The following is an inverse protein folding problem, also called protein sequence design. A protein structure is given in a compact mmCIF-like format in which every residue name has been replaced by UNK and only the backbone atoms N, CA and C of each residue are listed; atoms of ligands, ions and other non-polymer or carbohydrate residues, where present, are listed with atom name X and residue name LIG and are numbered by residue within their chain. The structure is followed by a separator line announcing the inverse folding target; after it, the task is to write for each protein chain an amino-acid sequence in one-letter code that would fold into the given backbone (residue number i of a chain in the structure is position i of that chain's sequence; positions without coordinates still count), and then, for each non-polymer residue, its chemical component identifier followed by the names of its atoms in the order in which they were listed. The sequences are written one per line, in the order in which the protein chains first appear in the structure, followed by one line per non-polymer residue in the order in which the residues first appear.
data_IF_705183967088
#
_entry.id   IF_705183967088
#
_cell.length_a   1.000
_cell.length_b   1.000
_cell.length_c   1.000
_cell.angle_alpha   90.00
_cell.angle_beta   90.00
_cell.angle_gamma   90.00
#
_symmetry.space_group_name_H-M   'P 1'
#
loop_
_entity.id
_entity.type
_entity.pdbx_description
1 polymer ?
#
# COMPACT_ATOMS: atom_id res chain seq x y z
N UNK A 1 -8.54 -19.42 -9.11
CA UNK A 1 -8.88 -18.37 -9.90
C UNK A 1 -9.34 -17.00 -9.54
N UNK A 2 -8.57 -15.99 -8.85
CA UNK A 2 -8.94 -15.29 -8.08
C UNK A 2 -9.31 -13.89 -8.75
N UNK A 3 -10.54 -13.05 -8.90
CA UNK A 3 -10.89 -11.87 -9.62
C UNK A 3 -9.86 -10.88 -8.56
N UNK A 4 -9.58 -11.28 -7.52
CA UNK A 4 -8.75 -10.18 -6.76
C UNK A 4 -7.33 -9.62 -7.60
N UNK A 5 -7.01 -10.58 -8.53
CA UNK A 5 -5.63 -10.35 -9.25
C UNK A 5 -5.67 -9.43 -10.29
N UNK A 6 -6.83 -9.83 -11.02
CA UNK A 6 -7.48 -8.85 -12.13
C UNK A 6 -8.52 -7.35 -11.68
N UNK A 7 -8.75 -7.38 -10.75
CA UNK A 7 -9.15 -5.84 -10.00
C UNK A 7 -7.71 -4.90 -9.68
N UNK A 8 -6.71 -5.49 -9.01
CA UNK A 8 -5.71 -5.29 -8.61
C UNK A 8 -4.79 -4.21 -9.97
N UNK A 9 -4.55 -5.24 -10.61
CA UNK A 9 -3.80 -5.01 -11.69
C UNK A 9 -4.68 -4.14 -13.11
N UNK A 10 -6.13 -3.94 -13.08
CA UNK A 10 -7.03 -2.96 -13.99
C UNK A 10 -6.76 -1.71 -13.06
N UNK A 11 -6.98 -1.67 -11.41
CA UNK A 11 -7.11 -0.38 -10.91
C UNK A 11 -5.39 0.07 -11.17
N UNK A 12 -4.39 -0.52 -11.33
CA UNK A 12 -3.11 -0.29 -11.20
C UNK A 12 -2.92 0.22 -12.76
N UNK A 13 -3.45 0.12 -13.60
CA UNK A 13 -3.11 0.02 -15.30
C UNK A 13 -4.13 1.78 -15.32
N UNK A 14 -5.19 1.88 -14.52
CA UNK A 14 -5.88 3.21 -15.07
C UNK A 14 -5.10 3.78 -14.63
N UNK A 15 -4.56 3.61 -12.95
CA UNK A 15 -3.87 5.08 -12.20
C UNK A 15 -2.65 5.51 -13.24
N UNK A 16 -1.90 4.19 -13.81
CA UNK A 16 -0.72 4.54 -14.83
C UNK A 16 -0.95 5.50 -15.86
N UNK A 17 -2.35 4.99 -16.26
CA UNK A 17 -2.98 5.51 -18.34
C UNK A 17 -3.62 6.94 -17.85
N UNK A 18 -3.64 7.50 -16.33
CA UNK A 18 -4.67 8.65 -16.46
C UNK A 18 -3.57 9.72 -16.26
N UNK A 19 -3.01 10.38 -16.86
CA UNK A 19 -2.42 11.93 -16.58
C UNK A 19 -2.56 12.86 -16.02
N UNK A 20 -3.76 12.78 -14.69
CA UNK A 20 -3.92 13.39 -13.59
C UNK A 20 -3.17 13.07 -12.61
N UNK A 21 -2.95 11.58 -12.86
CA UNK A 21 -2.01 10.98 -11.62
C UNK A 21 -0.81 10.77 -11.30
N UNK A 22 0.33 11.99 -11.27
CA UNK A 22 1.83 12.23 -11.65
C UNK A 22 2.23 11.00 -11.32
N UNK A 23 2.21 10.00 -10.36
CA UNK A 23 3.63 9.04 -9.97
C UNK A 23 2.21 7.67 -9.09
N UNK A 24 1.98 7.28 -10.15
CA UNK A 24 0.98 6.43 -10.26
C UNK A 24 1.93 4.87 -9.04
N UNK A 25 3.10 5.00 -8.92
CA UNK A 25 3.92 3.76 -8.58
C UNK A 25 4.01 3.84 -6.94
N UNK A 26 3.15 5.66 -6.50
CA UNK A 26 3.41 5.52 -5.09
C UNK A 26 2.09 5.36 -4.62
N UNK A 27 1.49 4.69 -5.26
CA UNK A 27 -0.26 4.24 -4.93
C UNK A 27 -0.35 2.95 -4.63
N UNK A 28 -0.48 2.50 -3.25
CA UNK A 28 -0.27 0.50 -3.62
C UNK A 28 -1.91 0.29 -3.86
N UNK A 29 -2.52 -0.38 -4.02
CA UNK A 29 -3.67 -0.89 -4.19
C UNK A 29 -3.95 -2.34 -4.04
N UNK A 30 -4.84 -2.89 -2.93
CA UNK A 30 -5.36 -3.77 -2.40
C UNK A 30 -6.94 -4.16 -2.75
N UNK A 31 -7.17 -5.41 -2.87
CA UNK A 31 -8.49 -5.58 -2.94
C UNK A 31 -8.95 -6.89 -1.90
N UNK A 32 -9.85 -6.55 -1.55
CA UNK A 32 -10.80 -7.79 -1.02
C UNK A 32 -11.97 -8.25 -0.96
N UNK A 33 -12.64 -8.87 -1.24
CA UNK A 33 -14.38 -9.27 -1.88
C UNK A 33 -15.01 -7.99 -2.22
N UNK A 34 -13.96 -7.22 -3.49
CA UNK A 34 -14.59 -6.44 -4.36
C UNK A 34 -14.35 -4.95 -3.22
N UNK A 35 -13.46 -4.79 -2.38
CA UNK A 35 -13.50 -3.80 -1.69
C UNK A 35 -11.81 -3.02 -2.20
N UNK A 36 -11.75 -2.27 -2.53
CA UNK A 36 -10.43 -1.90 -2.75
C UNK A 36 -9.86 -0.63 -1.72
N UNK A 37 -8.30 -1.07 -1.34
CA UNK A 37 -8.08 -0.07 -0.60
C UNK A 37 -6.59 0.94 -1.27
N UNK A 38 -6.80 2.07 -1.24
CA UNK A 38 -5.85 2.94 -1.82
C UNK A 38 -4.91 3.36 -0.90
N UNK A 39 -3.45 2.75 -0.58
CA UNK A 39 -2.68 3.75 0.25
C UNK A 39 -1.07 3.66 -0.47
N UNK A 40 -0.91 5.34 0.44
CA UNK A 40 0.33 5.72 -0.32
C UNK A 40 0.17 7.48 -0.62
N UNK A 41 1.09 7.75 -1.51
CA UNK A 41 0.63 9.49 -1.24
C UNK A 41 0.33 10.19 -2.34
N UNK A 42 -0.06 11.08 -2.63
CA UNK A 42 -0.32 11.85 -4.12
C UNK A 42 -0.15 13.56 -3.51
N UNK A 43 0.12 14.03 -4.42
CA UNK A 43 0.81 15.63 -4.70
C UNK A 43 -0.36 16.87 -4.30
N UNK A 44 -1.69 16.32 -4.15
CA UNK A 44 -2.99 17.05 -4.35
C UNK A 44 -4.15 16.29 -3.78
N UNK A 45 -5.46 17.16 -2.88
CA UNK A 45 -6.27 17.10 -2.59
C UNK A 45 -7.47 15.91 -4.07
N UNK A 46 -6.97 17.23 -4.91
CA UNK A 46 -7.35 16.88 -6.70
C UNK A 46 -7.10 15.72 -6.87
N UNK A 47 -6.17 15.11 -6.78
CA UNK A 47 -5.23 13.92 -7.15
C UNK A 47 -5.63 12.96 -6.34
N UNK A 48 -6.07 12.82 -5.40
CA UNK A 48 -6.70 12.00 -4.14
C UNK A 48 -8.27 11.64 -4.41
N UNK A 49 -8.99 12.64 -4.83
CA UNK A 49 -10.00 12.22 -5.99
C UNK A 49 -9.90 11.58 -6.70
N UNK A 50 -9.02 11.88 -8.19
CA UNK A 50 -9.41 11.53 -9.17
C UNK A 50 -8.93 9.85 -8.78
N UNK A 51 -7.93 9.58 -7.98
CA UNK A 51 -7.57 8.20 -7.86
C UNK A 51 -8.32 7.56 -6.79
N UNK A 52 -9.37 7.86 -6.10
CA UNK A 52 -11.03 7.38 -5.57
C UNK A 52 -11.88 7.00 -6.97
N UNK A 53 -11.99 8.02 -7.39
CA UNK A 53 -12.80 7.72 -8.84
C UNK A 53 -12.80 7.18 -9.38
N UNK A 54 -10.98 6.64 -10.24
CA UNK A 54 -10.90 5.95 -10.76
C UNK A 54 -10.67 4.17 -10.21
N UNK A 55 -10.60 4.07 -9.09
CA UNK A 55 -10.78 2.70 -9.16
C UNK A 55 -12.00 2.67 -8.62
N UNK A 56 -13.02 3.31 -8.23
CA UNK A 56 -14.81 3.03 -8.07
C UNK A 56 -15.05 2.83 -9.77
N UNK A 57 -14.25 2.86 -10.77
CA UNK A 57 -15.27 2.29 -11.82
C UNK A 57 -14.69 1.71 -12.28
N UNK A 58 -13.70 0.96 -11.59
CA UNK A 58 -13.19 -0.55 -12.27
C UNK A 58 -13.92 -1.52 -12.62
N UNK A 59 -14.54 -2.61 -13.54
CA UNK A 59 -15.32 -3.11 -12.86
C UNK A 59 -15.09 -4.79 -11.87
N UNK A 60 -16.08 -4.67 -10.72
CA UNK A 60 -16.09 -5.60 -9.80
C UNK A 60 -15.77 -4.91 -8.57
N UNK A 61 -15.74 -3.71 -8.54
CA UNK A 61 -15.30 -2.91 -7.07
C UNK A 61 -16.58 -2.59 -6.73
N UNK A 62 -16.83 -3.01 -5.89
CA UNK A 62 -18.08 -2.63 -4.55
C UNK A 62 -17.46 -1.30 -3.77
N UNK A 63 -16.06 -1.48 -3.17
CA UNK A 63 -15.88 -0.09 -2.41
C UNK A 63 -14.61 0.14 -2.65
N UNK A 64 -14.30 1.41 -2.51
CA UNK A 64 -13.26 2.07 -2.42
C UNK A 64 -12.59 2.52 -0.85
N UNK A 65 -11.92 1.93 -0.17
CA UNK A 65 -11.53 2.74 0.83
C UNK A 65 -10.02 3.38 0.35
N UNK A 66 -10.21 4.72 0.96
CA UNK A 66 -9.31 6.04 1.10
C UNK A 66 -8.25 5.79 1.80
N UNK A 67 -6.83 5.74 1.98
CA UNK A 67 -5.78 5.28 2.78
C UNK A 67 -4.88 6.56 1.58
N UNK A 68 -5.15 7.43 1.69
CA UNK A 68 -4.18 8.45 0.62
C UNK A 68 -3.70 9.12 1.48
N UNK A 69 -2.51 9.37 1.04
CA UNK A 69 -1.64 10.79 2.09
C UNK A 69 -1.50 11.84 1.02
N UNK A 70 -1.80 13.20 1.02
CA UNK A 70 -1.55 13.97 0.51
C UNK A 70 0.15 14.63 0.88
N UNK A 71 0.81 14.67 -0.13
CA UNK A 71 2.27 15.51 0.65
C UNK A 71 2.53 16.52 -1.15
N UNK A 72 2.70 17.44 -0.69
CA UNK A 72 2.99 18.27 -2.22
C UNK A 72 4.45 18.59 -2.29
N UNK A 73 5.22 17.97 -1.52
CA UNK A 73 6.96 18.12 -1.33
C UNK A 73 7.07 17.34 -2.39
N UNK A 74 8.45 17.17 -3.13
CA UNK A 74 9.05 16.29 -3.80
C UNK A 74 9.40 15.61 -2.98
N UNK A 75 9.46 14.27 -2.52
CA UNK A 75 10.20 13.46 -2.24
C UNK A 75 9.76 12.02 -3.05
N UNK A 76 10.07 12.59 -4.16
CA UNK A 76 10.03 10.96 -5.09
C UNK A 76 10.12 9.59 -5.08
N UNK A 77 11.61 9.61 -4.59
CA UNK A 77 12.13 8.76 -4.57
C UNK A 77 11.88 7.74 -3.01
N UNK A 78 11.35 8.29 -2.02
CA UNK A 78 10.99 7.86 -0.95
C UNK A 78 9.75 7.52 -0.51
N UNK A 79 9.27 8.71 -1.08
CA UNK A 79 7.65 7.87 -1.84
C UNK A 79 7.36 7.25 -2.90
N UNK A 80 8.04 6.55 -3.85
CA UNK A 80 8.02 5.70 -4.40
C UNK A 80 8.52 4.21 -3.56
N UNK A 81 9.29 4.13 -3.06
CA UNK A 81 9.92 3.33 -2.36
C UNK A 81 8.32 2.70 -1.57
N UNK A 82 7.83 3.76 -0.58
CA UNK A 82 6.89 3.74 0.27
C UNK A 82 5.69 2.57 -0.58
N UNK A 83 5.54 3.63 -1.84
CA UNK A 83 4.12 2.51 -2.79
C UNK A 83 4.37 1.51 -3.16
N UNK A 84 5.79 1.07 -3.10
CA UNK A 84 6.35 -0.50 -3.92
C UNK A 84 6.08 -1.19 -2.47
N UNK A 85 6.35 -1.04 -1.32
CA UNK A 85 6.40 -1.57 -0.13
C UNK A 85 4.94 -1.68 0.14
N UNK A 86 4.17 -0.83 -0.01
CA UNK A 86 2.51 -1.22 0.31
C UNK A 86 2.06 -2.01 -0.50
N UNK A 87 2.55 -2.12 -2.11
CA UNK A 87 1.95 -3.00 -2.47
C UNK A 87 2.24 -4.26 -2.29
N UNK A 88 3.40 -4.42 -2.19
CA UNK A 88 4.06 -5.73 -1.73
C UNK A 88 3.55 -6.47 -0.46
N UNK A 89 3.14 -5.42 0.19
CA UNK A 89 2.61 -6.07 1.47
C UNK A 89 1.65 -6.08 1.19
N UNK A 90 0.60 -5.44 0.30
CA UNK A 90 -1.18 -5.82 0.34
C UNK A 90 -0.66 -7.08 -0.93
N UNK A 91 0.15 -7.74 -1.81
CA UNK A 91 0.26 -8.42 -2.33
C UNK A 91 0.34 -10.11 -1.75
N UNK A 92 1.05 -9.25 -0.91
CA UNK A 92 1.70 -10.80 0.37
C UNK A 92 0.66 -11.06 1.42
N UNK A 93 -0.56 -10.27 1.47
CA UNK A 93 -1.24 -10.27 2.30
C UNK A 93 -1.64 -9.86 3.47
N UNK A 94 -0.58 -9.22 3.67
CA UNK A 94 -0.40 -8.36 5.22
C UNK A 94 -1.68 -7.56 5.41
N UNK A 95 -1.76 -7.90 6.89
CA UNK A 95 -2.99 -7.29 6.99
C UNK A 95 -2.87 -5.53 7.36
N UNK A 96 -3.60 -4.65 6.60
CA UNK A 96 -3.82 -3.29 6.48
C UNK A 96 -3.31 -2.48 7.57
N UNK A 97 -3.52 -2.92 9.03
CA UNK A 97 -3.17 -1.96 9.67
C UNK A 97 -1.32 -1.75 9.92
N UNK A 98 -0.88 -2.58 8.84
CA UNK A 98 0.65 -2.63 8.66
C UNK A 98 0.93 -1.77 7.98
N UNK A 99 1.83 -0.76 8.66
CA UNK A 99 2.14 0.70 7.64
C UNK A 99 3.62 0.85 7.18
N UNK A 100 3.85 1.55 6.28
CA UNK A 100 5.67 1.52 6.31
C UNK A 100 5.79 3.06 6.19
N UNK A 101 6.86 3.59 6.63
CA UNK A 101 7.24 5.00 6.46
C UNK A 101 8.95 4.77 5.78
N UNK A 102 9.47 5.82 4.95
CA UNK A 102 10.57 5.46 4.34
C UNK A 102 11.25 7.26 4.35
N UNK A 103 12.23 7.18 4.97
CA UNK A 103 13.01 8.24 4.87
C UNK A 103 14.61 8.40 4.61
N UNK A 104 15.23 8.59 3.93
CA UNK A 104 16.21 8.54 3.26
C UNK A 104 16.38 7.07 2.77
N UNK A 105 15.54 6.33 2.20
CA UNK A 105 15.56 5.38 1.53
C UNK A 105 15.56 3.74 2.51
N UNK A 106 15.11 4.31 4.27
CA UNK A 106 15.21 3.71 4.94
C UNK A 106 13.71 3.59 5.63
N UNK A 107 12.93 1.94 5.30
CA UNK A 107 11.81 1.69 6.11
C UNK A 107 11.80 1.24 7.41
N UNK A 108 10.31 1.88 7.30
CA UNK A 108 10.28 1.16 9.55
C UNK A 108 8.91 1.25 9.19
N UNK A 109 8.20 -0.18 9.51
CA UNK A 109 7.49 -1.01 9.69
C UNK A 109 6.51 -0.55 10.70
N UNK A 110 5.55 -0.35 11.02
CA UNK A 110 4.24 -0.32 12.00
C UNK A 110 3.25 -0.95 12.02
N UNK A 111 2.45 -0.95 13.22
CA UNK A 111 1.50 -1.72 13.30
C UNK A 111 1.41 -2.97 14.24
N UNK A 112 0.37 -3.49 14.11
CA UNK A 112 -0.30 -4.39 14.61
C UNK A 112 -0.88 -5.82 13.69
N UNK A 113 -0.40 -7.04 14.32
CA UNK A 113 -0.93 -8.01 13.77
C UNK A 113 -0.68 -9.24 14.77
N UNK A 114 -1.93 -9.75 14.20
CA UNK A 114 -2.56 -11.12 15.32
C UNK A 114 -1.30 -12.42 14.95
N UNK A 115 -0.51 -12.59 14.35
CA UNK A 115 0.29 -13.48 13.65
C UNK A 115 1.53 -13.48 13.88
N UNK A 116 2.86 -13.87 14.05
CA UNK A 116 4.05 -13.67 14.18
C UNK A 116 4.47 -13.89 12.37
N UNK A 117 3.57 -14.62 11.73
CA UNK A 117 3.92 -14.48 10.11
C UNK A 117 3.52 -13.42 9.61
N UNK A 118 2.67 -12.74 9.72
CA UNK A 118 2.28 -11.41 9.50
C UNK A 118 3.46 -10.35 9.08
N UNK A 119 4.22 -10.45 11.03
CA UNK A 119 5.36 -9.61 10.53
C UNK A 119 6.31 -10.14 10.38
N UNK A 120 7.18 -11.07 10.14
CA UNK A 120 7.52 -11.82 9.16
C UNK A 120 7.56 -11.59 7.64
N UNK A 121 6.26 -11.84 7.19
CA UNK A 121 5.78 -11.19 5.82
C UNK A 121 6.39 -10.13 5.28
N UNK A 122 5.82 -9.35 6.14
CA UNK A 122 5.95 -7.83 5.90
C UNK A 122 7.54 -7.56 5.71
N UNK A 123 8.27 -8.01 6.86
CA UNK A 123 9.39 -7.84 6.75
C UNK A 123 9.77 -8.29 5.39
N UNK A 124 9.96 -9.28 4.92
CA UNK A 124 10.60 -9.88 4.09
C UNK A 124 10.01 -9.22 2.55
N UNK A 125 8.46 -9.11 2.45
CA UNK A 125 8.64 -7.93 1.05
C UNK A 125 8.55 -6.67 1.10
N UNK A 126 9.31 -6.20 2.46
CA UNK A 126 9.66 -4.84 2.49
C UNK A 126 11.67 -5.08 2.01
N UNK A 127 11.83 -5.74 2.19
CA UNK A 127 13.55 -6.35 2.34
C UNK A 127 13.61 -6.71 0.53
N UNK A 128 12.52 -6.91 -0.16
CA UNK A 128 12.80 -7.10 -1.70
C UNK A 128 12.42 -5.77 -2.58
N UNK A 129 12.44 -4.89 -2.06
CA UNK A 129 11.83 -3.60 -2.57
C UNK A 129 13.44 -2.84 -2.78
N UNK A 130 13.12 -2.74 -4.18
CA UNK A 130 14.60 -1.81 -4.74
C UNK A 130 14.74 -0.71 -3.93
N UNK A 131 15.95 0.08 -3.55
CA UNK A 131 16.16 1.06 -3.37
C UNK A 131 16.08 1.40 -1.61
N UNK A 132 15.73 0.09 -1.03
CA UNK A 132 15.93 0.39 0.60
C UNK A 132 17.42 -0.27 0.97
N UNK A 133 17.50 0.77 1.78
CA UNK A 133 19.24 0.58 2.26
C UNK A 133 18.43 0.06 3.89
N UNK A 134 17.65 0.05 4.74
CA UNK A 134 17.70 -0.87 6.02
C UNK A 134 16.39 -0.87 6.15
N UNK A 135 16.06 -1.79 6.87
CA UNK A 135 14.47 -1.83 7.40
C UNK A 135 14.38 -1.69 9.01
N UNK A 136 13.69 -1.36 9.75
CA UNK A 136 13.28 -1.27 10.96
C UNK A 136 11.70 -1.80 11.44
N UNK A 137 12.00 -3.06 12.13
CA UNK A 137 10.52 -3.77 12.11
C UNK A 137 10.35 -3.31 13.50
N UNK A 138 9.01 -2.40 13.54
CA UNK A 138 8.58 -2.37 15.04
C UNK A 138 6.80 -3.06 14.62
N UNK A 139 6.64 -3.46 14.10
CA UNK A 139 5.34 -4.69 14.18
C UNK A 139 5.11 -5.31 15.28
N UNK A 140 4.34 -4.93 15.84
CA UNK A 140 3.68 -5.60 17.66
C UNK A 140 2.90 -6.98 17.11
N UNK A 141 3.35 -8.03 17.35
CA UNK A 141 2.85 -9.38 17.40
C UNK A 141 1.80 -8.98 18.37
N UNK A 142 -0.02 -8.97 18.54
CA UNK A 142 -0.70 -9.56 19.91
C UNK A 142 -1.16 -10.29 19.35
N UNK A 143 -1.13 -11.51 20.17
CA UNK A 143 -1.96 -12.50 19.90
C UNK A 143 -3.20 -12.84 20.86
N UNK A 144 -4.30 -13.01 21.10
CA UNK A 144 -5.31 -13.37 21.63
C UNK A 144 -5.03 -14.03 22.90
N UNK A 145 -4.01 -15.23 22.44
CA UNK A 145 -3.93 -16.66 23.76
C UNK A 145 -2.79 -15.93 24.60
N UNK A 146 -2.02 -14.97 24.06
CA UNK A 146 -0.79 -14.73 24.33
C UNK A 146 -0.72 -14.17 25.66
N UNK A 147 -2.08 -13.74 25.83
CA UNK A 147 -2.01 -12.60 27.33
C UNK A 147 -2.41 -13.26 28.30
N UNK A 148 -2.77 -14.87 28.63
CA UNK A 148 -2.73 -15.29 30.04
C UNK A 148 -1.71 -15.76 30.45
#
# INVERSE_FOLDING_TARGET
MSNRNVIIEETRAELERDPRIAHAAEVAVAEREGRVTLRGTVRSIHQRRTAVEIARSVPGVRAVEDGLRIDPRDHTRDAEIRGAALQALADDGVPAAVDVAVANSWATLNGEVKHQRDSDAAFAAASGIAGVGGITNRITVVSPGADR
#
